data_IF_121267845137
#
_entry.id   IF_121267845137
#
_cell.length_a   1.000
_cell.length_b   1.000
_cell.length_c   1.000
_cell.angle_alpha   90.00
_cell.angle_beta   90.00
_cell.angle_gamma   90.00
#
_symmetry.space_group_name_H-M   'P 1'
#
loop_
_entity.id
_entity.type
_entity.pdbx_description
1 polymer ?
#
# COMPACT_ATOMS: atom_id res chain seq x y z
N UNK A 1 0.69 10.51 114.74
CA UNK A 1 1.84 9.57 114.61
C UNK A 1 1.90 8.82 113.14
N UNK A 2 3.03 8.51 112.49
CA UNK A 2 4.29 8.45 112.90
C UNK A 2 5.04 8.73 111.41
N UNK A 3 5.89 9.90 112.08
CA UNK A 3 7.65 9.78 112.21
C UNK A 3 8.11 9.21 110.96
N UNK A 4 9.00 9.62 110.30
CA UNK A 4 10.06 10.54 110.66
C UNK A 4 11.23 9.87 109.18
N UNK A 5 11.74 10.95 109.04
CA UNK A 5 13.61 11.35 108.87
C UNK A 5 13.94 12.14 107.34
N UNK A 6 14.05 13.12 107.48
CA UNK A 6 15.31 14.20 107.41
C UNK A 6 16.24 13.96 106.05
N UNK A 7 16.15 14.50 105.30
CA UNK A 7 17.26 15.77 105.33
C UNK A 7 18.31 15.27 104.44
N UNK A 8 19.02 16.55 103.54
CA UNK A 8 20.30 17.12 103.12
C UNK A 8 20.80 16.35 101.49
N UNK A 9 20.90 16.84 100.29
CA UNK A 9 21.42 17.74 100.13
C UNK A 9 21.69 17.98 98.43
N UNK A 10 21.16 18.97 97.77
CA UNK A 10 22.19 19.53 96.69
C UNK A 10 22.19 18.10 95.39
N UNK A 11 21.91 18.49 93.70
CA UNK A 11 22.70 19.68 93.32
C UNK A 11 21.22 19.74 92.17
N UNK A 12 21.15 21.20 91.61
CA UNK A 12 20.59 21.34 90.49
C UNK A 12 21.04 20.70 89.07
N UNK A 13 19.85 20.16 88.64
CA UNK A 13 20.06 20.54 86.73
C UNK A 13 19.19 20.62 86.07
N UNK A 14 19.27 21.69 85.45
CA UNK A 14 18.40 21.94 84.59
C UNK A 14 17.91 21.50 83.20
N UNK A 15 16.11 21.89 83.29
CA UNK A 15 16.00 22.10 81.86
C UNK A 15 17.10 21.12 80.54
N UNK A 16 16.01 19.83 80.19
CA UNK A 16 16.25 19.13 78.87
C UNK A 16 15.19 18.75 78.64
N UNK A 17 13.90 18.97 78.76
CA UNK A 17 12.63 18.50 77.50
C UNK A 17 13.40 18.78 76.06
N UNK A 18 14.20 17.85 76.03
CA UNK A 18 14.41 17.60 74.21
C UNK A 18 13.12 16.40 74.18
N UNK A 19 12.18 16.94 73.08
CA UNK A 19 11.57 16.28 71.83
C UNK A 19 12.05 15.08 71.69
N UNK A 20 10.92 14.02 72.18
CA UNK A 20 11.08 13.19 71.15
C UNK A 20 10.68 12.77 69.58
N UNK A 21 10.82 13.36 69.08
CA UNK A 21 10.56 13.38 67.50
C UNK A 21 11.21 11.72 67.11
N UNK A 22 9.94 11.40 67.36
CA UNK A 22 10.21 10.09 66.88
C UNK A 22 10.89 10.45 65.10
N UNK A 23 11.44 10.10 64.69
CA UNK A 23 12.26 9.82 63.59
C UNK A 23 10.92 8.75 62.88
N UNK A 24 9.59 9.21 62.33
CA UNK A 24 9.27 9.23 61.33
C UNK A 24 10.13 9.42 60.22
N UNK A 25 10.76 7.83 59.54
CA UNK A 25 11.33 8.36 58.71
C UNK A 25 10.60 8.43 57.41
N UNK A 26 10.94 9.15 56.92
CA UNK A 26 10.16 9.99 55.63
C UNK A 26 10.27 8.54 54.63
N UNK A 27 9.01 8.09 54.45
CA UNK A 27 8.98 6.90 53.10
C UNK A 27 9.67 7.67 51.93
N UNK A 28 10.23 7.30 51.88
CA UNK A 28 11.26 7.87 50.30
C UNK A 28 10.57 6.88 49.36
N UNK A 29 9.97 7.85 48.13
CA UNK A 29 9.96 6.85 47.02
C UNK A 29 10.46 5.87 46.34
N UNK A 30 10.02 4.68 46.00
CA UNK A 30 10.56 3.09 45.58
C UNK A 30 9.84 2.84 44.88
N UNK A 31 10.63 2.42 43.64
CA UNK A 31 9.75 1.46 42.35
C UNK A 31 10.47 -0.16 42.47
N UNK A 32 9.44 -0.99 42.78
CA UNK A 32 9.76 -2.50 43.15
C UNK A 32 9.72 -3.05 41.39
N UNK A 33 8.88 -2.39 41.17
CA UNK A 33 8.22 -3.18 39.62
C UNK A 33 7.88 -2.53 38.79
N UNK A 34 7.94 -2.56 37.51
CA UNK A 34 7.47 -2.18 36.20
C UNK A 34 7.12 -3.83 35.37
N UNK A 35 5.34 -3.44 35.12
CA UNK A 35 4.72 -4.77 34.42
C UNK A 35 3.78 -4.22 33.81
N UNK A 36 3.89 -5.11 32.73
CA UNK A 36 3.09 -4.92 31.88
C UNK A 36 1.40 -5.37 32.58
N UNK A 37 0.67 -4.56 31.44
CA UNK A 37 -0.79 -4.82 31.87
C UNK A 37 -1.23 -5.91 30.61
N UNK A 38 -1.98 -6.79 31.26
CA UNK A 38 -1.22 -7.80 32.27
C UNK A 38 -0.29 -8.42 32.43
N UNK A 39 0.41 -8.64 33.50
CA UNK A 39 1.31 -9.27 33.74
C UNK A 39 3.02 -9.04 33.51
N UNK A 40 3.90 -9.87 34.06
CA UNK A 40 5.42 -9.60 33.99
C UNK A 40 6.29 -8.58 34.21
N UNK A 41 7.04 -8.96 35.21
CA UNK A 41 7.94 -7.72 35.36
C UNK A 41 8.51 -6.80 34.22
N UNK A 42 8.80 -5.99 33.74
CA UNK A 42 8.92 -5.49 32.40
C UNK A 42 10.77 -4.80 32.56
N UNK A 43 11.89 -5.52 31.78
CA UNK A 43 13.14 -4.39 31.29
C UNK A 43 12.81 -3.88 29.96
N UNK A 44 11.86 -4.30 29.31
CA UNK A 44 11.29 -3.76 27.60
C UNK A 44 9.79 -3.69 27.79
N UNK A 45 9.51 -2.95 26.42
CA UNK A 45 8.28 -2.07 26.19
C UNK A 45 7.97 -2.30 25.19
N UNK A 46 7.31 -2.14 24.34
CA UNK A 46 6.84 -1.84 22.95
C UNK A 46 5.97 0.04 23.06
N UNK A 47 6.28 0.73 22.02
CA UNK A 47 4.93 2.12 22.00
C UNK A 47 3.88 1.20 22.51
N UNK A 48 2.53 2.22 23.25
CA UNK A 48 1.80 2.22 23.17
C UNK A 48 0.86 1.57 24.63
N UNK A 49 2.75 0.38 24.73
CA UNK A 49 2.21 -0.64 25.83
C UNK A 49 1.69 0.03 26.95
N UNK A 50 0.63 -0.41 28.21
CA UNK A 50 0.09 -0.11 29.56
C UNK A 50 0.96 -0.58 30.29
N UNK A 51 1.64 0.22 31.10
CA UNK A 51 2.35 -0.36 32.36
C UNK A 51 2.09 0.33 33.75
N UNK A 52 1.83 -0.64 34.37
CA UNK A 52 1.52 -0.77 36.38
C UNK A 52 3.10 -0.24 36.70
N UNK A 53 3.18 0.34 37.48
CA UNK A 53 4.36 0.56 38.17
C UNK A 53 4.07 0.30 39.79
N UNK A 54 4.73 -0.62 40.38
CA UNK A 54 4.69 -1.13 41.72
C UNK A 54 5.56 -0.70 42.42
N UNK A 55 5.05 -0.53 44.16
CA UNK A 55 6.21 -0.04 45.39
C UNK A 55 5.73 0.62 45.93
N UNK A 56 6.39 2.19 46.72
CA UNK A 56 6.09 2.41 47.94
C UNK A 56 6.59 3.93 48.52
N UNK A 57 5.84 4.45 48.44
CA UNK A 57 6.06 6.52 48.70
C UNK A 57 5.26 6.83 47.21
N UNK A 58 4.86 6.39 46.21
CA UNK A 58 4.12 6.66 45.41
C UNK A 58 3.20 7.61 45.04
N UNK A 59 3.03 7.93 46.43
CA UNK A 59 1.77 8.50 46.75
C UNK A 59 2.03 10.66 45.52
N UNK A 60 1.05 11.26 45.08
CA UNK A 60 1.68 12.53 44.79
C UNK A 60 2.77 12.58 43.44
N UNK A 61 2.16 11.77 42.92
CA UNK A 61 3.06 11.33 41.45
C UNK A 61 2.33 13.01 40.60
N UNK A 62 3.84 13.48 40.06
CA UNK A 62 3.91 14.77 39.58
C UNK A 62 4.23 14.33 38.14
N UNK A 63 4.95 14.07 37.83
CA UNK A 63 5.87 13.80 36.54
C UNK A 63 6.38 12.04 35.84
N UNK A 64 6.02 12.10 35.04
CA UNK A 64 7.04 11.02 34.32
C UNK A 64 7.69 11.51 33.22
N UNK A 65 8.96 11.28 32.89
CA UNK A 65 9.83 11.70 31.78
C UNK A 65 10.65 10.10 31.56
N UNK A 66 10.51 10.13 29.81
CA UNK A 66 11.08 9.29 29.22
C UNK A 66 12.38 10.30 28.54
N UNK A 67 13.03 9.30 28.79
CA UNK A 67 14.74 10.13 27.70
C UNK A 67 15.25 11.05 28.11
N UNK A 68 14.97 11.62 29.61
CA UNK A 68 14.65 12.80 29.99
C UNK A 68 14.02 14.12 29.22
N UNK A 69 13.24 13.81 28.08
CA UNK A 69 12.65 14.65 27.25
C UNK A 69 11.26 14.73 27.10
N UNK A 70 10.52 13.40 27.43
CA UNK A 70 9.23 13.01 26.57
C UNK A 70 8.61 13.09 28.25
N UNK A 71 7.54 14.25 28.44
CA UNK A 71 6.83 14.26 30.04
C UNK A 71 5.35 13.14 29.23
N UNK A 72 5.29 12.05 30.14
CA UNK A 72 4.11 10.92 29.51
C UNK A 72 3.20 11.85 30.55
N UNK A 73 1.72 11.64 30.08
CA UNK A 73 0.65 11.61 30.58
C UNK A 73 0.20 10.28 31.25
N UNK A 74 -0.15 10.96 32.62
CA UNK A 74 -0.95 9.60 33.62
C UNK A 74 -2.18 10.62 33.90
N UNK A 75 -3.05 9.21 34.37
CA UNK A 75 -4.60 9.66 35.19
C UNK A 75 -4.08 9.68 36.58
N UNK A 76 -4.50 10.49 37.60
CA UNK A 76 -3.81 10.65 38.57
C UNK A 76 -5.08 9.90 39.72
N UNK A 77 -6.19 9.76 38.96
CA UNK A 77 -7.36 8.86 39.29
C UNK A 77 -6.67 7.11 39.99
N UNK A 78 -5.99 6.97 38.85
CA UNK A 78 -5.07 5.54 38.87
C UNK A 78 -4.17 5.64 39.88
N UNK A 79 -3.74 6.32 40.89
CA UNK A 79 -2.39 6.07 41.27
C UNK A 79 -2.79 6.64 42.84
N UNK A 80 -2.10 5.61 43.53
CA UNK A 80 -1.56 5.76 44.80
C UNK A 80 -0.34 5.56 45.57
N UNK A 81 -0.32 5.14 46.96
CA UNK A 81 1.10 4.92 47.29
C UNK A 81 1.47 4.08 47.12
N UNK A 82 0.97 3.01 46.33
CA UNK A 82 1.52 1.61 45.77
C UNK A 82 1.88 1.42 44.45
N UNK A 83 0.67 1.91 43.30
CA UNK A 83 0.98 1.62 41.99
C UNK A 83 0.40 3.21 41.45
N UNK A 84 0.96 3.32 40.09
CA UNK A 84 0.06 4.07 39.10
C UNK A 84 0.54 3.41 37.60
N UNK A 85 -0.50 3.80 36.76
CA UNK A 85 -0.73 3.40 35.42
C UNK A 85 -0.40 4.34 34.45
N UNK A 86 0.40 3.85 33.47
CA UNK A 86 0.85 4.94 32.30
C UNK A 86 1.05 4.28 30.86
N UNK A 87 0.82 4.99 29.82
CA UNK A 87 0.96 4.27 28.45
C UNK A 87 2.62 4.82 28.04
N UNK A 88 3.31 3.67 27.49
CA UNK A 88 4.43 4.38 26.94
C UNK A 88 4.45 5.33 25.53
N UNK A 89 4.77 6.43 25.62
CA UNK A 89 4.57 7.20 24.31
C UNK A 89 5.83 7.35 23.29
N UNK A 90 4.70 7.41 22.26
CA UNK A 90 5.91 7.26 21.11
C UNK A 90 5.76 8.35 20.16
N UNK A 91 6.50 9.34 20.02
CA UNK A 91 6.58 10.61 18.83
C UNK A 91 7.56 10.80 18.72
N UNK A 92 7.86 11.09 17.33
CA UNK A 92 9.38 11.67 17.00
C UNK A 92 9.37 13.03 17.31
N UNK A 93 8.44 13.64 17.41
CA UNK A 93 8.50 15.60 17.11
C UNK A 93 8.45 15.57 18.40
N UNK A 94 8.79 14.57 19.66
CA UNK A 94 8.76 15.01 20.90
C UNK A 94 10.40 14.19 21.54
N UNK A 95 10.81 13.61 20.21
CA UNK A 95 12.40 12.62 20.27
C UNK A 95 12.27 11.28 20.86
N UNK A 96 10.98 10.20 20.51
CA UNK A 96 11.17 9.29 21.10
C UNK A 96 11.96 8.48 20.77
N UNK A 97 12.75 6.99 20.96
CA UNK A 97 13.70 6.48 20.10
C UNK A 97 13.33 4.69 20.75
N UNK A 98 14.08 3.92 19.90
CA UNK A 98 14.05 2.99 20.67
C UNK A 98 15.41 2.49 21.05
N UNK A 99 15.59 1.19 22.04
CA UNK A 99 16.87 0.81 23.14
C UNK A 99 16.53 1.44 24.18
N UNK A 100 17.32 0.64 24.72
CA UNK A 100 17.36 1.58 26.41
C UNK A 100 17.53 2.49 26.49
N UNK A 101 16.64 3.34 27.87
CA UNK A 101 16.57 4.65 28.17
C UNK A 101 15.67 4.95 29.47
N UNK A 102 16.42 6.11 30.02
CA UNK A 102 16.43 6.37 31.60
C UNK A 102 14.37 6.94 31.44
N UNK A 103 13.83 6.10 32.57
CA UNK A 103 12.07 6.61 32.95
C UNK A 103 12.42 7.00 34.26
N UNK A 104 11.92 8.30 34.76
CA UNK A 104 11.87 8.91 35.54
C UNK A 104 10.83 9.37 36.38
N UNK A 105 10.00 8.93 37.23
CA UNK A 105 9.21 8.99 38.36
C UNK A 105 8.93 10.36 39.37
N UNK A 106 8.36 11.14 39.14
CA UNK A 106 8.70 12.34 40.18
C UNK A 106 7.53 12.51 41.08
N UNK A 107 7.75 12.03 41.94
CA UNK A 107 6.35 11.84 42.79
C UNK A 107 6.06 13.52 44.25
N UNK A 108 5.74 13.27 44.99
CA UNK A 108 5.71 14.08 46.23
C UNK A 108 6.91 14.10 47.65
N UNK A 109 7.30 12.44 47.36
CA UNK A 109 8.04 11.93 48.19
C UNK A 109 9.72 11.53 47.47
N UNK A 110 10.06 11.71 46.25
CA UNK A 110 11.21 12.31 45.74
C UNK A 110 10.98 11.44 44.41
N UNK A 111 12.35 11.53 43.62
CA UNK A 111 12.44 10.69 42.08
C UNK A 111 12.89 9.46 42.09
N UNK A 112 12.34 8.73 41.67
CA UNK A 112 12.99 7.60 41.14
C UNK A 112 12.99 7.30 39.66
N UNK A 113 14.74 6.75 39.44
CA UNK A 113 15.01 6.50 37.66
C UNK A 113 14.82 4.93 37.73
N UNK A 114 14.47 4.64 36.46
CA UNK A 114 14.69 3.14 36.13
C UNK A 114 14.99 3.39 34.65
N UNK A 115 15.89 2.36 33.76
CA UNK A 115 15.90 2.07 33.13
C UNK A 115 14.96 1.05 31.95
N UNK A 116 14.73 1.29 30.75
CA UNK A 116 13.78 0.98 29.91
C UNK A 116 14.09 0.47 29.12
N UNK A 117 14.04 -0.45 28.32
CA UNK A 117 14.23 -0.63 26.92
C UNK A 117 13.10 -0.75 25.97
N UNK A 118 13.18 0.45 25.03
CA UNK A 118 11.95 0.73 24.15
C UNK A 118 12.23 0.02 22.48
N UNK A 119 11.29 -1.40 22.62
CA UNK A 119 11.48 -2.27 21.21
C UNK A 119 10.60 -1.99 20.08
N UNK A 120 11.35 -1.55 19.01
CA UNK A 120 10.62 -1.38 17.80
C UNK A 120 9.49 -2.61 17.59
N UNK A 121 8.49 -2.29 17.23
CA UNK A 121 7.35 -3.46 16.84
C UNK A 121 7.77 -3.48 15.56
N UNK A 122 7.18 -5.32 15.36
CA UNK A 122 7.23 -5.38 13.91
C UNK A 122 6.47 -4.04 12.82
N UNK A 123 7.01 -4.29 11.13
CA UNK A 123 6.71 -3.30 10.60
C UNK A 123 5.26 -3.54 10.25
N UNK A 124 4.09 -2.71 9.81
CA UNK A 124 2.82 -3.50 9.12
C UNK A 124 3.12 -3.10 6.94
N UNK A 125 2.31 -3.73 6.33
CA UNK A 125 2.11 -2.89 5.41
C UNK A 125 0.25 -2.92 4.99
N UNK A 126 -0.16 -1.84 5.16
CA UNK A 126 -1.82 -1.90 4.98
C UNK A 126 -2.08 -1.29 3.78
N UNK A 127 -1.15 -1.00 2.68
CA UNK A 127 -1.70 -0.60 1.64
C UNK A 127 -0.73 -0.28 0.22
N UNK A 128 -0.98 -0.39 -0.82
CA UNK A 128 -0.20 -0.40 -1.93
C UNK A 128 -0.75 0.49 -2.85
N UNK A 129 -0.13 1.43 -3.37
CA UNK A 129 -0.38 2.46 -4.51
C UNK A 129 0.55 2.37 -5.97
N UNK A 130 -0.07 1.90 -6.97
CA UNK A 130 -1.33 1.26 -6.99
C UNK A 130 -1.72 0.10 -6.24
N UNK A 131 -2.67 -0.24 -6.54
CA UNK A 131 -3.35 -1.52 -5.80
C UNK A 131 -2.67 -2.68 -6.59
N UNK A 132 -2.95 -2.79 -7.91
CA UNK A 132 -2.32 -3.90 -9.07
C UNK A 132 -1.19 -3.09 -9.25
N UNK A 133 0.18 -3.92 -8.97
CA UNK A 133 1.35 -2.89 -9.54
C UNK A 133 1.52 -3.41 -11.15
N UNK A 134 2.11 -2.38 -11.61
CA UNK A 134 2.70 -2.56 -13.39
C UNK A 134 4.51 -3.04 -12.99
N UNK A 135 4.82 -4.01 -13.63
CA UNK A 135 6.12 -4.43 -13.49
C UNK A 135 7.02 -3.15 -13.84
N UNK A 136 7.70 -2.85 -13.35
CA UNK A 136 9.32 -1.98 -13.70
C UNK A 136 8.48 -0.84 -13.73
N UNK A 137 7.73 -0.11 -13.07
CA UNK A 137 7.33 1.22 -12.02
C UNK A 137 7.31 0.85 -10.64
N UNK A 138 7.25 2.43 -10.23
CA UNK A 138 7.33 2.82 -8.59
C UNK A 138 5.92 2.38 -8.25
N UNK A 139 6.38 1.30 -6.66
CA UNK A 139 4.77 0.91 -6.35
C UNK A 139 5.06 1.92 -4.82
N UNK A 140 4.27 2.51 -4.33
CA UNK A 140 4.56 3.15 -2.99
C UNK A 140 3.41 2.70 -1.90
N UNK A 141 4.24 2.10 -1.17
CA UNK A 141 3.46 1.63 0.41
C UNK A 141 3.58 1.92 1.52
N UNK A 142 2.37 2.13 1.91
CA UNK A 142 1.76 2.42 3.34
C UNK A 142 2.06 1.95 4.65
N UNK A 143 2.03 2.28 5.94
CA UNK A 143 2.27 0.74 6.69
C UNK A 143 2.34 2.03 8.01
N UNK A 144 3.35 0.91 9.09
CA UNK A 144 3.68 1.68 10.30
C UNK A 144 5.04 1.07 10.44
N UNK A 145 5.86 1.63 11.29
CA UNK A 145 7.12 1.55 11.96
C UNK A 145 8.00 1.04 10.49
N UNK A 146 8.21 1.55 9.64
CA UNK A 146 9.60 2.02 8.84
C UNK A 146 10.51 2.31 9.27
N UNK A 147 11.36 2.08 10.66
CA UNK A 147 12.24 2.38 11.36
C UNK A 147 13.64 1.89 10.70
N UNK A 148 14.54 2.17 10.32
CA UNK A 148 16.08 1.27 10.11
C UNK A 148 15.65 0.36 9.06
N UNK A 149 15.08 0.38 8.34
CA UNK A 149 14.81 -0.76 7.16
C UNK A 149 16.40 -1.33 6.84
N UNK A 150 16.18 -2.82 7.20
CA UNK A 150 17.61 -3.41 6.84
C UNK A 150 17.56 -4.19 5.38
N UNK A 151 16.63 -4.98 5.17
CA UNK A 151 16.17 -5.29 3.47
C UNK A 151 14.84 -4.97 3.22
N UNK A 152 14.42 -4.68 1.88
CA UNK A 152 12.96 -4.86 1.29
C UNK A 152 13.60 -6.11 0.21
N UNK A 153 12.90 -7.17 -0.17
CA UNK A 153 12.83 -8.43 -1.09
C UNK A 153 11.73 -8.51 -1.87
N UNK A 154 11.32 -8.71 -3.10
CA UNK A 154 10.60 -9.42 -3.99
C UNK A 154 11.02 -10.94 -4.25
N UNK A 155 9.65 -11.57 -4.43
CA UNK A 155 10.26 -12.92 -4.35
C UNK A 155 11.68 -13.18 -3.89
N UNK A 156 12.20 -13.05 -3.06
CA UNK A 156 13.16 -13.25 -2.35
C UNK A 156 14.29 -12.08 -2.76
N UNK A 157 14.18 -11.92 -3.83
CA UNK A 157 15.19 -10.68 -4.45
C UNK A 157 14.94 -9.57 -4.04
N UNK A 158 16.73 -8.56 -3.44
CA UNK A 158 16.30 -7.19 -3.03
C UNK A 158 16.09 -6.23 -4.08
N UNK A 159 15.04 -5.23 -3.52
CA UNK A 159 14.95 -4.57 -4.63
C UNK A 159 15.06 -3.05 -3.95
N UNK A 160 15.24 -1.74 -4.86
CA UNK A 160 15.57 -0.45 -4.38
C UNK A 160 14.22 -0.24 -3.64
N UNK A 161 14.78 0.96 -2.47
CA UNK A 161 13.53 1.96 -2.14
C UNK A 161 13.71 2.91 -1.80
N UNK A 162 12.66 3.76 -1.28
CA UNK A 162 13.22 5.07 -0.86
C UNK A 162 12.16 5.37 0.34
N UNK A 163 12.83 5.83 1.61
CA UNK A 163 11.72 5.95 2.83
C UNK A 163 11.32 7.30 2.29
N UNK A 164 9.91 7.43 2.79
CA UNK A 164 9.10 8.58 2.82
C UNK A 164 8.70 9.11 4.24
N UNK A 165 8.86 8.40 4.62
CA UNK A 165 8.14 8.47 6.56
C UNK A 165 8.19 6.85 7.38
N UNK A 166 8.01 7.18 8.42
CA UNK A 166 8.51 5.63 8.90
C UNK A 166 6.62 4.88 8.65
N UNK A 167 6.14 5.16 8.22
CA UNK A 167 4.52 4.75 7.40
C UNK A 167 4.55 4.96 5.95
N UNK A 168 5.83 5.69 5.16
CA UNK A 168 5.47 5.59 3.85
C UNK A 168 6.98 5.31 3.23
N UNK A 169 6.71 4.15 2.21
CA UNK A 169 8.18 4.30 1.51
C UNK A 169 7.58 3.94 -0.04
N UNK A 170 8.83 4.42 -0.95
CA UNK A 170 8.19 3.90 -2.32
C UNK A 170 9.30 3.06 -2.67
N UNK A 171 8.81 1.77 -3.06
CA UNK A 171 9.79 0.79 -3.98
C UNK A 171 9.83 0.50 -5.27
N UNK A 172 11.47 0.00 -5.75
CA UNK A 172 10.92 0.06 -7.31
C UNK A 172 11.06 -1.68 -7.84
N UNK A 173 10.21 -1.87 -8.31
CA UNK A 173 9.83 -2.97 -9.24
C UNK A 173 10.81 -3.52 -10.29
N UNK A 174 11.19 -4.72 -10.51
CA UNK A 174 11.90 -4.95 -11.65
C UNK A 174 11.14 -5.07 -12.70
N UNK A 175 11.57 -5.23 -14.21
CA UNK A 175 10.19 -4.80 -15.41
C UNK A 175 9.80 -6.31 -15.50
N UNK A 176 10.31 -7.27 -15.00
CA UNK A 176 10.60 -8.67 -15.37
C UNK A 176 9.78 -9.21 -13.73
N UNK A 177 9.16 -8.42 -12.62
CA UNK A 177 8.25 -8.83 -11.58
C UNK A 177 6.68 -9.77 -12.25
N UNK A 178 6.51 -10.30 -11.44
CA UNK A 178 5.84 -11.78 -11.68
C UNK A 178 4.99 -11.44 -10.76
N UNK A 179 3.41 -11.61 -11.33
CA UNK A 179 2.39 -11.96 -10.58
C UNK A 179 2.14 -12.76 -9.30
N UNK A 180 1.56 -12.11 -7.86
CA UNK A 180 1.96 -13.32 -6.49
C UNK A 180 3.21 -13.16 -6.22
N UNK A 181 3.86 -12.59 -6.58
CA UNK A 181 5.51 -12.48 -5.27
C UNK A 181 5.21 -11.92 -3.94
N UNK A 182 6.02 -12.32 -3.29
CA UNK A 182 6.00 -11.82 -2.01
C UNK A 182 7.06 -10.66 -2.04
N UNK A 183 6.05 -9.46 -1.14
CA UNK A 183 7.38 -8.25 -1.12
C UNK A 183 7.06 -8.67 0.91
N UNK A 184 8.48 -8.72 1.42
CA UNK A 184 9.00 -8.66 2.38
C UNK A 184 9.84 -7.38 2.72
N UNK A 185 9.28 -6.64 4.20
CA UNK A 185 10.56 -5.51 4.51
C UNK A 185 10.71 -5.87 6.26
N UNK A 186 12.14 -6.18 6.32
CA UNK A 186 12.46 -6.15 7.27
C UNK A 186 13.07 -4.98 8.31
N UNK A 187 13.25 -4.79 9.30
CA UNK A 187 13.59 -3.84 10.41
C UNK A 187 13.77 -4.84 11.29
N UNK A 188 14.63 -4.00 12.34
CA UNK A 188 15.32 -4.43 13.71
C UNK A 188 13.92 -5.23 14.63
N UNK A 189 12.37 -4.18 14.25
CA UNK A 189 11.29 -4.91 14.94
C UNK A 189 10.62 -6.32 14.32
N UNK A 190 11.27 -6.46 13.21
CA UNK A 190 10.85 -8.47 12.50
C UNK A 190 10.57 -7.82 10.79
N UNK A 191 9.94 -8.70 10.53
CA UNK A 191 9.90 -8.78 8.86
C UNK A 191 7.67 -8.61 9.15
N UNK A 192 7.65 -7.67 7.81
CA UNK A 192 6.52 -8.00 7.57
C UNK A 192 6.14 -8.04 5.95
N UNK A 193 5.52 -9.16 5.45
CA UNK A 193 5.00 -9.61 4.61
C UNK A 193 3.79 -8.90 3.45
N UNK A 194 3.97 -9.21 2.38
CA UNK A 194 2.59 -8.95 1.72
C UNK A 194 2.53 -9.70 0.29
N UNK A 195 1.61 -10.15 -0.54
CA UNK A 195 1.76 -10.58 -1.44
C UNK A 195 1.48 -9.58 -3.04
N UNK A 196 2.47 -9.50 -3.92
CA UNK A 196 2.06 -8.39 -4.65
C UNK A 196 1.47 -8.76 -6.43
N UNK A 197 0.63 -8.42 -6.43
CA UNK A 197 -0.24 -8.50 -7.57
C UNK A 197 0.25 -7.66 -9.00
N UNK A 198 0.59 -8.56 -9.67
CA UNK A 198 1.01 -7.65 -10.87
C UNK A 198 0.25 -7.04 -11.84
N UNK A 199 -0.44 -6.76 -13.00
CA UNK A 199 -1.19 -6.72 -13.92
C UNK A 199 -0.15 -7.12 -15.09
N UNK A 200 -0.44 -8.26 -15.84
CA UNK A 200 -0.06 -9.31 -16.90
C UNK A 200 0.19 -7.44 -18.63
N UNK A 201 0.53 -7.65 -18.81
CA UNK A 201 0.53 -7.00 -20.37
C UNK A 201 0.86 -7.41 -21.40
N UNK A 202 0.21 -7.56 -22.32
CA UNK A 202 1.00 -8.05 -23.54
C UNK A 202 0.38 -7.47 -24.50
N UNK A 203 1.56 -6.50 -25.31
CA UNK A 203 1.61 -6.32 -26.42
C UNK A 203 1.40 -7.10 -27.72
N UNK A 204 0.39 -6.51 -28.05
CA UNK A 204 0.02 -7.05 -29.42
C UNK A 204 0.61 -6.56 -30.25
N UNK A 205 0.76 -5.20 -30.30
CA UNK A 205 1.01 -4.47 -31.82
C UNK A 205 1.49 -2.97 -31.52
N UNK A 206 2.64 -2.29 -31.91
CA UNK A 206 2.99 -1.14 -31.94
C UNK A 206 3.32 -0.59 -32.53
N UNK A 207 3.16 -1.66 -34.38
CA UNK A 207 2.99 -1.14 -35.37
C UNK A 207 4.73 -0.64 -35.71
N UNK A 208 5.55 -0.59 -34.84
CA UNK A 208 7.38 -0.31 -34.65
C UNK A 208 7.77 -1.84 -34.56
N UNK A 209 7.41 -2.77 -35.07
CA UNK A 209 8.17 -4.09 -35.14
C UNK A 209 8.58 -4.68 -34.04
N UNK A 210 7.34 -4.45 -32.82
CA UNK A 210 7.33 -5.22 -31.64
C UNK A 210 6.08 -6.08 -31.18
N UNK A 211 6.18 -6.34 -30.87
CA UNK A 211 4.15 -7.23 -29.57
C UNK A 211 4.30 -8.76 -30.42
N UNK A 212 3.40 -8.98 -29.93
CA UNK A 212 2.64 -10.41 -30.50
C UNK A 212 2.30 -11.04 -31.86
N UNK A 213 2.18 -9.98 -32.58
CA UNK A 213 1.56 -9.80 -33.92
C UNK A 213 1.74 -8.95 -34.91
N UNK A 214 3.10 -8.74 -35.90
CA UNK A 214 3.18 -7.91 -36.55
C UNK A 214 3.33 -7.39 -37.65
N UNK A 215 2.82 -8.89 -38.58
CA UNK A 215 2.09 -8.10 -39.68
C UNK A 215 0.12 -7.93 -39.98
N UNK A 216 -0.07 -6.62 -40.19
CA UNK A 216 -1.43 -6.75 -40.31
C UNK A 216 -2.48 -6.26 -41.58
N UNK A 217 -3.09 -7.22 -41.69
CA UNK A 217 -3.68 -6.81 -43.18
C UNK A 217 -5.51 -6.87 -43.14
N UNK A 218 -5.66 -5.86 -43.75
CA UNK A 218 -7.03 -5.21 -44.26
C UNK A 218 -7.57 -6.52 -44.90
N UNK A 219 -9.29 -6.21 -44.55
CA UNK A 219 -9.87 -7.62 -45.64
C UNK A 219 -11.46 -6.67 -45.40
N UNK A 220 -12.44 -7.31 -46.95
CA UNK A 220 -13.60 -6.76 -46.71
C UNK A 220 -13.38 -5.33 -47.32
N UNK A 221 -14.50 -4.47 -47.20
CA UNK A 221 -14.62 -3.67 -47.55
C UNK A 221 -14.04 -2.19 -47.24
N UNK A 222 -12.81 -2.41 -47.62
CA UNK A 222 -11.57 -1.14 -47.22
C UNK A 222 -10.93 -0.48 -48.00
N UNK A 223 -10.70 0.69 -48.25
CA UNK A 223 -10.67 1.63 -48.78
C UNK A 223 -8.95 1.45 -49.30
N UNK A 224 -7.88 1.50 -47.87
CA UNK A 224 -7.14 1.87 -47.47
C UNK A 224 -6.65 1.34 -46.53
N UNK A 225 -5.28 0.46 -45.91
CA UNK A 225 -4.69 0.29 -45.15
C UNK A 225 -3.25 0.55 -45.03
N UNK A 226 -3.04 1.22 -44.06
CA UNK A 226 -1.25 1.58 -44.04
C UNK A 226 -0.47 1.36 -42.20
N UNK A 227 -0.05 -0.26 -41.99
CA UNK A 227 0.18 -0.02 -40.77
C UNK A 227 1.56 0.60 -40.50
N UNK A 228 2.13 1.82 -41.42
CA UNK A 228 3.31 2.24 -41.11
C UNK A 228 3.06 3.73 -41.20
N UNK A 229 2.34 4.18 -40.94
CA UNK A 229 1.82 6.12 -40.86
C UNK A 229 2.92 6.62 -39.41
N UNK A 230 3.80 7.47 -40.12
CA UNK A 230 4.50 8.02 -39.11
C UNK A 230 3.89 9.23 -38.07
N UNK A 231 4.06 9.79 -37.25
CA UNK A 231 3.30 10.45 -36.35
C UNK A 231 2.85 9.74 -35.47
N UNK A 232 2.73 8.59 -34.52
CA UNK A 232 1.83 8.09 -33.81
C UNK A 232 2.08 9.08 -32.42
N UNK A 233 1.69 8.02 -31.79
CA UNK A 233 2.39 8.53 -30.01
C UNK A 233 3.36 8.22 -29.98
N UNK A 234 3.84 6.79 -30.59
CA UNK A 234 5.18 6.31 -30.35
C UNK A 234 5.19 5.85 -31.66
N UNK A 235 6.24 6.37 -32.28
CA UNK A 235 6.60 6.22 -33.91
C UNK A 235 5.43 6.30 -35.19
N UNK A 236 5.35 4.55 -35.83
CA UNK A 236 4.57 4.60 -36.30
C UNK A 236 3.04 3.78 -35.78
N UNK A 237 2.23 4.11 -36.49
CA UNK A 237 0.63 3.80 -36.29
C UNK A 237 0.06 3.09 -37.64
N UNK A 238 -1.04 2.77 -37.40
CA UNK A 238 -2.06 1.84 -38.50
C UNK A 238 -2.76 3.37 -38.70
N UNK A 239 -3.08 3.16 -39.90
CA UNK A 239 -4.61 4.05 -40.69
C UNK A 239 -5.04 3.22 -41.40
N UNK A 240 -6.33 3.31 -41.36
CA UNK A 240 -7.83 2.21 -41.94
C UNK A 240 -8.86 3.43 -42.12
N UNK A 241 -8.82 3.47 -43.46
CA UNK A 241 -9.64 3.85 -44.32
C UNK A 241 -11.39 2.94 -44.39
N UNK A 242 -12.10 3.92 -44.32
CA UNK A 242 -13.51 3.60 -45.00
C UNK A 242 -13.99 4.92 -45.79
N UNK A 243 -14.58 4.06 -47.12
CA UNK A 243 -14.98 5.09 -47.88
C UNK A 243 -16.75 4.94 -48.51
N UNK A 244 -16.87 4.30 -47.76
CA UNK A 244 -18.65 3.80 -47.75
C UNK A 244 -19.10 2.71 -48.86
N UNK A 245 -17.99 1.71 -48.85
CA UNK A 245 -18.44 0.63 -49.55
C UNK A 245 -19.24 -0.31 -48.68
N UNK A 246 -20.19 -1.15 -48.85
CA UNK A 246 -21.28 -2.03 -48.70
C UNK A 246 -21.18 -3.27 -49.35
N UNK A 247 -20.11 -3.30 -50.03
CA UNK A 247 -20.11 -4.22 -50.80
C UNK A 247 -20.38 -5.63 -50.28
N UNK A 248 -19.52 -6.25 -49.36
CA UNK A 248 -19.31 -7.33 -48.54
C UNK A 248 -19.75 -7.48 -47.54
N UNK A 249 -20.14 -6.01 -46.73
CA UNK A 249 -20.89 -5.81 -45.74
C UNK A 249 -20.54 -6.22 -44.50
N UNK A 250 -18.96 -6.15 -44.40
CA UNK A 250 -18.08 -6.30 -43.26
C UNK A 250 -16.99 -5.73 -43.73
N UNK A 251 -15.93 -5.61 -42.78
CA UNK A 251 -14.58 -4.89 -42.57
C UNK A 251 -13.82 -5.01 -41.63
N UNK A 252 -12.59 -4.87 -41.96
CA UNK A 252 -11.68 -4.76 -40.64
C UNK A 252 -10.25 -5.29 -41.07
N UNK A 253 -9.63 -4.95 -40.38
CA UNK A 253 -7.73 -5.39 -40.25
C UNK A 253 -7.57 -6.24 -38.87
N UNK A 254 -6.25 -7.09 -39.30
CA UNK A 254 -5.84 -8.41 -38.10
C UNK A 254 -4.57 -8.83 -38.93
N UNK A 255 -3.79 -8.88 -37.76
CA UNK A 255 -2.53 -10.13 -37.75
C UNK A 255 -3.06 -11.71 -38.16
N UNK A 256 -4.15 -11.67 -37.97
CA UNK A 256 -5.15 -13.36 -37.58
C UNK A 256 -4.71 -13.73 -36.31
N UNK A 257 -4.99 -15.27 -35.99
CA UNK A 257 -5.17 -16.14 -35.48
C UNK A 257 -4.12 -16.42 -35.18
N UNK A 258 -3.71 -17.37 -33.79
CA UNK A 258 -2.26 -17.97 -33.11
C UNK A 258 -2.25 -18.10 -31.70
N UNK A 259 -1.09 -18.42 -30.92
CA UNK A 259 -1.36 -18.70 -29.80
C UNK A 259 -2.25 -17.71 -29.03
N UNK A 260 -2.73 -17.91 -27.81
CA UNK A 260 -3.62 -17.17 -26.86
C UNK A 260 -2.29 -16.13 -26.61
N UNK A 261 -2.83 -14.92 -26.49
CA UNK A 261 -2.70 -13.68 -25.38
C UNK A 261 -1.64 -13.98 -24.16
N UNK A 262 -3.01 -14.42 -23.19
CA UNK A 262 -3.16 -14.41 -22.17
C UNK A 262 -2.85 -16.29 -21.69
N UNK A 263 -1.94 -16.20 -19.89
CA UNK A 263 -1.81 -17.76 -20.26
C UNK A 263 -3.26 -18.58 -19.35
N UNK A 264 -3.04 -19.54 -19.57
CA UNK A 264 -4.46 -20.17 -19.46
C UNK A 264 -5.29 -20.55 -17.37
N UNK A 265 -4.33 -19.39 -17.22
CA UNK A 265 -4.84 -19.19 -15.52
C UNK A 265 -5.52 -17.66 -15.61
N UNK A 266 -5.41 -17.19 -16.73
CA UNK A 266 -6.23 -15.32 -16.66
C UNK A 266 -7.33 -15.98 -17.46
N UNK A 267 -8.61 -15.82 -16.81
CA UNK A 267 -10.21 -16.21 -17.56
C UNK A 267 -11.08 -15.71 -17.03
N UNK A 268 -10.61 -14.52 -16.27
CA UNK A 268 -11.51 -13.87 -15.67
C UNK A 268 -12.09 -12.57 -16.28
N UNK A 269 -13.03 -12.61 -17.92
CA UNK A 269 -13.12 -11.03 -18.55
C UNK A 269 -13.32 -9.42 -17.32
N UNK A 270 -13.63 -9.71 -16.58
CA UNK A 270 -14.05 -8.45 -15.71
C UNK A 270 -12.79 -7.99 -15.10
N UNK A 271 -11.54 -8.62 -15.34
CA UNK A 271 -9.98 -8.18 -15.39
C UNK A 271 -9.04 -8.45 -16.10
N UNK A 272 -9.48 -8.49 -17.49
CA UNK A 272 -9.15 -8.33 -18.76
C UNK A 272 -9.41 -6.91 -19.89
N UNK A 273 -8.41 -6.13 -20.04
CA UNK A 273 -8.94 -4.79 -20.47
C UNK A 273 -7.84 -4.73 -21.93
N UNK A 274 -8.89 -4.31 -22.85
CA UNK A 274 -7.52 -3.49 -24.20
C UNK A 274 -7.28 -2.32 -24.12
N UNK A 275 -5.88 -2.04 -23.82
CA UNK A 275 -5.60 -0.22 -23.83
C UNK A 275 -5.10 -0.33 -25.25
N UNK A 276 -5.64 0.88 -26.26
CA UNK A 276 -5.32 0.96 -27.63
C UNK A 276 -5.43 2.69 -27.20
N UNK A 277 -3.93 3.10 -28.21
CA UNK A 277 -4.40 4.29 -28.53
C UNK A 277 -4.96 5.08 -29.90
N UNK A 278 -5.56 5.60 -29.88
CA UNK A 278 -6.72 6.08 -31.28
C UNK A 278 -6.83 7.17 -30.99
N UNK A 279 -7.24 7.46 -32.54
CA UNK A 279 -7.55 8.68 -32.69
C UNK A 279 -8.65 8.77 -34.62
N UNK A 280 -8.84 9.53 -35.05
CA UNK A 280 -9.29 9.56 -36.39
C UNK A 280 -9.52 11.27 -37.25
N UNK A 281 -9.53 10.75 -38.53
CA UNK A 281 -9.86 12.34 -38.83
C UNK A 281 -11.53 12.71 -38.74
N UNK A 282 -12.04 12.48 -38.26
CA UNK A 282 -13.09 13.70 -37.83
C UNK A 282 -14.23 12.50 -36.45
N UNK A 283 -14.19 13.69 -35.83
CA UNK A 283 -15.33 13.36 -34.43
C UNK A 283 -16.62 12.63 -35.14
N UNK A 284 -17.06 11.16 -34.28
CA UNK A 284 -17.96 10.57 -34.97
C UNK A 284 -17.69 9.48 -35.64
N UNK A 285 -16.53 9.07 -36.58
CA UNK A 285 -15.74 7.96 -36.71
C UNK A 285 -15.66 6.97 -35.75
N UNK A 286 -16.40 5.96 -36.31
CA UNK A 286 -16.49 4.96 -36.14
C UNK A 286 -15.38 3.45 -35.60
N UNK A 287 -15.09 2.88 -34.50
CA UNK A 287 -14.53 1.96 -34.23
C UNK A 287 -15.57 0.54 -34.14
N UNK A 288 -15.16 -0.44 -34.69
CA UNK A 288 -15.25 -1.75 -34.18
C UNK A 288 -14.03 -2.84 -33.85
N UNK A 289 -13.96 -2.67 -32.24
CA UNK A 289 -13.00 -3.39 -32.34
C UNK A 289 -13.61 -5.05 -31.80
N UNK A 290 -12.91 -6.09 -32.62
CA UNK A 290 -13.32 -7.28 -32.27
C UNK A 290 -12.89 -8.67 -31.74
N UNK A 291 -13.07 -9.33 -31.16
CA UNK A 291 -12.30 -10.30 -30.61
C UNK A 291 -12.71 -11.84 -31.04
N UNK A 292 -11.78 -12.24 -31.52
CA UNK A 292 -11.72 -13.79 -31.91
C UNK A 292 -11.16 -14.54 -30.93
N UNK A 293 -11.84 -15.96 -30.23
CA UNK A 293 -11.23 -16.91 -29.81
C UNK A 293 -11.22 -18.32 -30.16
N UNK A 294 -10.78 -18.89 -29.87
CA UNK A 294 -10.21 -20.39 -30.54
C UNK A 294 -11.44 -21.15 -30.15
N UNK A 295 -12.68 -20.81 -29.72
CA UNK A 295 -14.32 -21.55 -29.81
C UNK A 295 -15.04 -20.91 -30.90
N UNK A 296 -14.46 -19.70 -31.98
CA UNK A 296 -15.12 -19.45 -32.93
C UNK A 296 -16.13 -18.24 -32.57
N UNK A 297 -16.29 -17.81 -31.06
CA UNK A 297 -17.04 -16.95 -30.73
C UNK A 297 -16.60 -15.39 -31.18
N UNK A 298 -17.39 -14.57 -32.00
CA UNK A 298 -17.34 -13.43 -31.89
C UNK A 298 -17.50 -12.34 -31.19
N UNK A 299 -16.67 -11.45 -30.73
CA UNK A 299 -17.35 -10.32 -29.97
C UNK A 299 -16.83 -9.32 -30.24
N UNK A 300 -17.48 -8.17 -30.36
CA UNK A 300 -17.31 -6.51 -30.21
C UNK A 300 -17.81 -5.51 -29.44
N UNK A 301 -16.64 -4.48 -29.20
CA UNK A 301 -16.78 -3.47 -28.40
C UNK A 301 -17.30 -1.99 -29.81
N UNK A 302 -17.55 -1.60 -30.08
CA UNK A 302 -18.49 -0.70 -30.61
C UNK A 302 -18.24 1.23 -30.42
N UNK A 303 -17.61 1.94 -30.71
CA UNK A 303 -17.74 3.01 -30.32
C UNK A 303 -17.59 4.18 -31.40
N UNK A 304 -18.00 5.23 -30.68
CA UNK A 304 -17.92 6.55 -31.50
C UNK A 304 -16.41 7.58 -30.87
N UNK A 305 -15.65 7.97 -32.05
CA UNK A 305 -14.85 8.74 -31.38
C UNK A 305 -15.16 10.24 -31.20
N UNK A 306 -14.52 10.86 -30.14
CA UNK A 306 -15.59 12.11 -29.72
C UNK A 306 -14.38 13.29 -29.73
N UNK A 307 -12.86 12.88 -29.68
CA UNK A 307 -12.13 13.68 -29.66
C UNK A 307 -11.11 13.31 -30.98
N UNK A 308 -10.26 13.84 -32.08
CA UNK A 308 -9.71 13.37 -32.75
C UNK A 308 -8.21 13.17 -32.59
N UNK A 309 -7.94 13.89 -31.50
CA UNK A 309 -6.76 14.19 -30.84
C UNK A 309 -6.51 12.43 -30.51
N UNK A 310 -4.79 12.37 -29.88
CA UNK A 310 -4.66 10.97 -29.73
C UNK A 310 -4.81 10.86 -28.16
N UNK A 311 -5.42 9.75 -27.91
CA UNK A 311 -6.07 9.16 -26.46
C UNK A 311 -5.74 7.67 -26.19
N UNK A 312 -5.13 7.41 -24.97
CA UNK A 312 -5.76 6.11 -24.63
C UNK A 312 -6.75 5.43 -24.38
N UNK A 313 -7.42 4.60 -25.56
CA UNK A 313 -8.53 3.98 -24.48
C UNK A 313 -8.42 2.38 -23.89
N UNK A 314 -9.22 2.71 -22.77
CA UNK A 314 -9.21 1.34 -21.70
C UNK A 314 -10.74 0.98 -22.42
N UNK A 315 -10.42 -0.60 -22.56
CA UNK A 315 -11.95 -1.13 -22.92
C UNK A 315 -11.86 -2.37 -22.30
N UNK A 316 -12.88 -2.68 -21.00
CA UNK A 316 -13.28 -3.94 -20.79
C UNK A 316 -13.48 -4.53 -21.18
N UNK A 317 -13.39 -6.31 -21.40
CA UNK A 317 -13.34 -7.11 -22.19
C UNK A 317 -14.67 -7.91 -21.83
N UNK A 318 -15.08 -7.75 -21.10
CA UNK A 318 -16.77 -7.64 -19.88
C UNK A 318 -17.57 -6.86 -20.68
N UNK A 319 -16.90 -5.57 -21.37
CA UNK A 319 -18.28 -4.80 -21.76
C UNK A 319 -18.94 -5.12 -23.15
N UNK A 320 -17.69 -5.87 -24.23
CA UNK A 320 -18.23 -6.58 -25.46
C UNK A 320 -19.50 -7.45 -25.52
N UNK A 321 -19.38 -7.26 -26.74
CA UNK A 321 -21.15 -7.45 -26.45
C UNK A 321 -20.46 -8.69 -27.60
N UNK A 322 -21.79 -10.04 -27.88
CA UNK A 322 -21.87 -10.95 -28.77
C UNK A 322 -22.38 -10.37 -30.28
N UNK A 323 -22.14 -11.12 -31.21
CA UNK A 323 -22.86 -10.63 -33.19
C UNK A 323 -22.29 -9.46 -33.02
N UNK A 324 -20.80 -9.42 -33.26
CA UNK A 324 -20.49 -8.06 -33.59
C UNK A 324 -20.26 -6.84 -33.04
N UNK A 325 -20.88 -6.79 -31.29
CA UNK A 325 -21.50 -5.42 -30.66
C UNK A 325 -22.61 -5.47 -30.64
N UNK A 326 -23.34 -5.92 -31.47
CA UNK A 326 -25.13 -5.90 -32.00
C UNK A 326 -25.98 -7.04 -30.85
N UNK A 327 -25.00 -8.14 -30.25
CA UNK A 327 -26.12 -9.18 -29.29
C UNK A 327 -26.37 -8.07 -28.58
N UNK A 328 -27.53 -9.16 -27.79
CA UNK A 328 -28.09 -8.40 -25.72
C UNK A 328 -26.92 -9.31 -24.80
N UNK A 329 -25.91 -9.90 -25.05
CA UNK A 329 -25.04 -11.06 -24.24
C UNK A 329 -24.12 -10.06 -24.11
N UNK A 330 -23.28 -9.25 -23.37
CA UNK A 330 -21.99 -9.70 -22.42
C UNK A 330 -20.59 -10.43 -22.64
N UNK A 331 -19.82 -10.27 -23.01
CA UNK A 331 -18.98 -10.75 -22.67
C UNK A 331 -18.39 -11.54 -21.46
N UNK A 332 -19.11 -11.07 -20.30
CA UNK A 332 -18.50 -11.21 -18.74
C UNK A 332 -18.49 -12.47 -18.84
N UNK A 333 -18.72 -13.64 -18.84
CA UNK A 333 -18.76 -15.05 -18.79
C UNK A 333 -17.40 -15.45 -19.96
N UNK A 334 -17.22 -14.54 -20.84
CA UNK A 334 -15.64 -15.50 -21.24
C UNK A 334 -14.71 -15.15 -20.83
N UNK A 335 -13.86 -16.77 -21.03
CA UNK A 335 -12.76 -17.29 -20.94
C UNK A 335 -11.68 -16.51 -21.67
N UNK A 336 -10.67 -15.54 -21.02
CA UNK A 336 -10.20 -14.11 -22.20
C UNK A 336 -9.05 -14.80 -22.33
N UNK A 337 -7.96 -16.30 -21.88
CA UNK A 337 -7.11 -17.00 -22.58
C UNK A 337 -7.78 -17.52 -23.17
N UNK A 338 -8.90 -17.55 -23.97
CA UNK A 338 -9.12 -17.94 -25.54
C UNK A 338 -8.77 -17.23 -26.38
N UNK A 339 -8.61 -15.68 -25.82
CA UNK A 339 -8.47 -14.45 -27.03
C UNK A 339 -7.17 -14.79 -28.13
N UNK A 340 -7.14 -15.19 -29.11
CA UNK A 340 -5.71 -15.40 -29.73
C UNK A 340 -6.21 -13.94 -30.89
N UNK A 341 -7.05 -13.83 -31.37
CA UNK A 341 -6.91 -12.06 -32.69
C UNK A 341 -7.83 -11.41 -31.97
N UNK A 342 -7.11 -9.82 -32.13
CA UNK A 342 -7.70 -8.66 -32.26
C UNK A 342 -8.01 -8.08 -33.49
N UNK A 343 -9.18 -7.55 -33.71
CA UNK A 343 -9.66 -7.25 -35.16
C UNK A 343 -10.02 -6.12 -35.44
N UNK A 344 -10.02 -4.81 -35.97
CA UNK A 344 -10.28 -3.66 -35.73
C UNK A 344 -10.75 -3.15 -37.20
N UNK A 345 -11.83 -2.30 -37.34
CA UNK A 345 -12.41 -1.84 -38.21
C UNK A 345 -13.70 -0.60 -37.87
N UNK A 346 -14.08 -0.23 -39.41
CA UNK A 346 -15.38 0.25 -39.18
C UNK A 346 -16.82 0.23 -39.09
N UNK A 347 -17.53 0.64 -38.68
CA UNK A 347 -18.40 -0.11 -38.18
C UNK A 347 -19.74 1.13 -39.68
N UNK A 348 -20.35 0.06 -40.45
CA UNK A 348 -20.71 0.42 -42.06
C UNK A 348 -22.02 1.07 -41.75
N UNK A 349 -22.44 1.22 -41.18
CA UNK A 349 -24.07 1.21 -41.11
C UNK A 349 -24.63 2.72 -40.52
N UNK A 350 -23.20 3.67 -40.27
CA UNK A 350 -23.58 5.16 -39.76
C UNK A 350 -22.50 6.20 -40.16
N UNK A 351 -22.62 7.24 -40.06
CA UNK A 351 -21.76 8.38 -40.54
C UNK A 351 -20.95 8.74 -39.49
N UNK A 352 -19.67 9.40 -40.13
CA UNK A 352 -18.85 10.34 -41.33
C UNK A 352 -18.65 8.76 -41.75
N UNK A 353 -18.84 9.61 -43.36
CA UNK A 353 -18.21 8.55 -44.42
C UNK A 353 -17.51 9.64 -45.48
N UNK A 354 -16.41 9.50 -45.63
CA UNK A 354 -14.95 9.05 -45.10
C UNK A 354 -14.94 8.42 -43.58
N UNK A 355 -14.85 7.59 -43.29
CA UNK A 355 -14.26 7.29 -42.23
C UNK A 355 -12.68 6.57 -42.25
N UNK A 356 -11.57 7.72 -41.60
CA UNK A 356 -10.52 7.33 -41.14
C UNK A 356 -10.08 7.02 -39.68
N UNK A 357 -10.18 5.79 -39.39
CA UNK A 357 -9.75 5.94 -37.91
C UNK A 357 -8.04 5.55 -37.99
N UNK A 358 -7.49 5.52 -36.64
CA UNK A 358 -6.09 5.56 -36.05
C UNK A 358 -5.99 4.82 -35.05
N UNK A 359 -4.93 4.09 -35.29
CA UNK A 359 -4.48 3.07 -33.84
C UNK A 359 -3.13 2.40 -33.91
N UNK A 360 -2.96 2.62 -32.43
CA UNK A 360 -1.44 2.38 -32.01
C UNK A 360 -1.30 1.70 -30.58
N UNK A 361 -0.17 0.85 -30.15
CA UNK A 361 -0.12 0.39 -28.87
C UNK A 361 -1.09 -0.33 -28.09
N UNK A 362 -1.73 -1.37 -29.05
CA UNK A 362 -2.98 -2.14 -29.10
C UNK A 362 -1.87 -3.25 -27.63
N UNK A 363 -2.10 -2.85 -26.52
CA UNK A 363 -2.49 -4.18 -25.36
C UNK A 363 -3.41 -4.73 -25.00
N UNK A 364 -2.92 -5.94 -24.38
CA UNK A 364 -4.16 -6.57 -23.23
C UNK A 364 -3.71 -6.72 -22.14
N UNK A 365 -4.64 -6.38 -21.38
CA UNK A 365 -3.84 -6.37 -19.40
C UNK A 365 -4.89 -7.07 -18.60
N UNK A 366 -4.01 -8.21 -18.17
CA UNK A 366 -5.26 -8.90 -17.00
C UNK A 366 -4.41 -8.23 -15.42
N UNK A 367 -5.58 -7.79 -14.83
CA UNK A 367 -4.90 -7.58 -13.59
C UNK A 367 -5.93 -7.64 -12.74
#
# INVERSE_FOLDING_TARGET
MINKIKYRILILFALAAFTACQNDDAVTANVDAMVAEPGDLLNQAFPLNKVRVEGQGLEGLKKITLDNKIDIGFNTNYNSNKAFIFTIPFDEKLGSRFGVQPITFTTANGSVTKNIEILQPVPTITKTTPAVATPGFPLEIEGTWFYNISSITLGGKSISYTVKSSSSIIIGLPSNAVSGSELAITTPGGTAKKTIDFATIVLVSDFDGNGARKEWFPYGDVASFDPNTAGGPTGNYATFTWSGSTTNGYNGSSAGGGSSFLSATNTDAKRAYIDIDISANVVGAQFAIQLNTINNINYAYNFKVTDVNWTTKTISIADFKEDYGYGSNTAVGLDVSKINEIKIGVIQNDTPNPSVIKFDNIKIRYQ
#
